data_IF_600932761922
#
_entry.id   IF_600932761922
#
_cell.length_a   1.000
_cell.length_b   1.000
_cell.length_c   1.000
_cell.angle_alpha   90.00
_cell.angle_beta   90.00
_cell.angle_gamma   90.00
#
_symmetry.space_group_name_H-M   'P 1'
#
loop_
_entity.id
_entity.type
_entity.pdbx_description
1 polymer ?
#
# COMPACT_ATOMS: atom_id res chain seq x y z
N UNK A 1 4.31 -14.91 -22.78
CA UNK A 1 3.21 -14.76 -21.50
C UNK A 1 4.23 -13.77 -20.30
N UNK A 2 4.28 -12.12 -20.04
CA UNK A 2 4.64 -11.81 -18.87
C UNK A 2 4.04 -12.42 -17.60
N UNK A 3 4.76 -12.85 -16.68
CA UNK A 3 4.38 -12.88 -15.22
C UNK A 3 3.10 -12.56 -14.93
N UNK A 4 2.74 -10.76 -14.77
CA UNK A 4 1.69 -10.33 -14.58
C UNK A 4 0.54 -11.03 -15.71
N UNK A 5 0.49 -10.95 -16.93
CA UNK A 5 -0.73 -12.02 -18.12
C UNK A 5 -0.88 -12.91 -17.24
N UNK A 6 0.29 -14.33 -16.85
CA UNK A 6 -0.25 -15.12 -16.42
C UNK A 6 -0.78 -15.02 -15.19
N UNK A 7 -0.52 -14.34 -14.15
CA UNK A 7 -1.34 -13.90 -13.04
C UNK A 7 -2.56 -13.95 -13.34
N UNK A 8 -3.28 -12.92 -13.73
CA UNK A 8 -4.13 -12.04 -14.75
C UNK A 8 -4.95 -13.63 -14.79
N UNK A 9 -4.68 -14.43 -15.62
CA UNK A 9 -5.51 -15.43 -16.40
C UNK A 9 -5.98 -16.06 -14.82
N UNK A 10 -5.10 -16.32 -13.88
CA UNK A 10 -4.97 -17.48 -12.78
C UNK A 10 -6.14 -17.19 -11.86
N UNK A 11 -6.38 -15.69 -11.40
CA UNK A 11 -7.21 -15.02 -11.49
C UNK A 11 -8.41 -15.24 -12.27
N UNK A 12 -8.48 -15.03 -13.28
CA UNK A 12 -9.88 -15.33 -13.95
C UNK A 12 -10.32 -16.78 -13.75
N UNK A 13 -9.59 -17.59 -13.72
CA UNK A 13 -10.14 -19.03 -13.59
C UNK A 13 -10.16 -19.71 -11.87
N UNK A 14 -10.14 -18.47 -11.09
CA UNK A 14 -10.55 -18.81 -10.03
C UNK A 14 -9.71 -18.40 -8.70
N UNK A 15 -8.48 -18.83 -9.42
CA UNK A 15 -7.24 -18.91 -8.57
C UNK A 15 -7.45 -17.89 -7.23
N UNK A 16 -6.98 -17.82 -6.39
CA UNK A 16 -6.92 -17.04 -4.80
C UNK A 16 -5.14 -15.67 -5.12
N UNK A 17 -5.97 -14.96 -4.56
CA UNK A 17 -4.63 -13.83 -4.60
C UNK A 17 -3.89 -14.48 -3.19
N UNK A 18 -2.81 -14.45 -3.24
CA UNK A 18 -1.93 -14.54 -1.97
C UNK A 18 -1.82 -13.57 -1.23
N UNK A 19 -1.35 -13.52 0.45
CA UNK A 19 -1.32 -12.61 0.82
C UNK A 19 -0.79 -10.95 0.55
N UNK A 20 0.09 -11.55 0.00
CA UNK A 20 1.25 -10.51 -0.52
C UNK A 20 1.09 -9.95 -2.04
N UNK A 21 0.49 -10.37 -2.31
CA UNK A 21 -1.22 -9.64 -3.77
C UNK A 21 -1.60 -8.78 -3.30
N UNK A 22 -2.61 -9.10 -2.21
CA UNK A 22 -3.71 -8.72 -1.55
C UNK A 22 -3.16 -7.21 -1.06
N UNK A 23 -2.17 -7.42 -0.11
CA UNK A 23 -1.35 -6.04 0.23
C UNK A 23 -0.60 -5.44 -0.72
N UNK A 24 -0.12 -5.62 -2.15
CA UNK A 24 -0.16 -5.23 -3.50
C UNK A 24 -1.10 -4.34 -4.17
N UNK A 25 -2.39 -4.99 -3.94
CA UNK A 25 -3.49 -4.59 -4.82
C UNK A 25 -4.24 -3.36 -3.89
N UNK A 26 -4.04 -3.87 -2.40
CA UNK A 26 -4.17 -2.36 -1.13
C UNK A 26 -3.87 -1.57 -1.43
N UNK A 27 -1.98 -1.20 -2.15
CA UNK A 27 -1.31 0.15 -2.28
C UNK A 27 -2.21 0.55 -3.98
N UNK A 28 -2.39 0.04 -4.49
CA UNK A 28 -3.15 0.56 -5.71
C UNK A 28 -4.19 1.35 -5.56
N UNK A 29 -5.12 1.29 -4.49
CA UNK A 29 -5.94 1.51 -4.30
C UNK A 29 -5.99 3.62 -4.04
N UNK A 30 -6.47 4.25 -5.40
CA UNK A 30 -5.83 5.94 -4.98
C UNK A 30 -5.90 6.56 -4.06
N UNK A 31 -6.70 6.34 -2.86
CA UNK A 31 -6.41 7.19 -1.48
C UNK A 31 -5.69 6.18 -0.64
N UNK A 32 -5.30 5.12 -0.71
CA UNK A 32 -3.89 3.97 0.09
C UNK A 32 -2.78 4.83 -0.82
N UNK A 33 -2.84 5.15 -2.36
CA UNK A 33 -1.49 5.52 -3.18
C UNK A 33 -1.23 6.40 -2.41
N UNK A 34 -1.91 7.40 -2.21
CA UNK A 34 -1.90 9.02 -1.59
C UNK A 34 -1.39 9.19 -0.05
N UNK A 35 -1.94 8.28 0.62
CA UNK A 35 -1.42 8.14 1.83
C UNK A 35 -0.48 7.55 2.15
N UNK A 36 0.62 6.56 1.51
CA UNK A 36 1.55 6.04 1.32
C UNK A 36 2.65 7.24 0.57
N UNK A 37 1.95 8.04 -0.49
CA UNK A 37 3.13 8.89 -0.81
C UNK A 37 3.52 9.92 0.30
N UNK A 38 2.27 10.89 1.11
CA UNK A 38 2.30 11.70 1.65
C UNK A 38 3.52 11.12 3.19
N UNK A 39 2.64 9.89 3.37
CA UNK A 39 3.73 9.14 4.17
C UNK A 39 4.89 9.05 4.20
N UNK A 40 5.55 8.14 2.90
CA UNK A 40 7.17 8.54 2.14
C UNK A 40 7.83 9.74 2.00
N UNK A 41 6.95 11.39 1.93
CA UNK A 41 7.47 12.08 1.65
C UNK A 41 7.94 12.38 3.35
N UNK A 42 6.50 12.45 4.36
CA UNK A 42 6.54 12.63 5.75
C UNK A 42 7.65 11.82 6.40
N UNK A 43 7.93 10.59 6.30
CA UNK A 43 9.23 9.66 6.95
C UNK A 43 10.50 10.06 6.28
N UNK A 44 10.56 10.26 4.91
CA UNK A 44 12.06 11.08 4.30
C UNK A 44 12.01 12.33 4.94
N UNK A 45 11.26 13.43 5.13
CA UNK A 45 11.69 14.64 6.01
C UNK A 45 11.77 14.44 7.58
N UNK A 46 11.53 13.57 8.07
CA UNK A 46 11.08 12.76 9.53
C UNK A 46 12.88 12.47 9.93
N UNK A 47 13.27 11.29 8.73
CA UNK A 47 14.83 10.87 8.58
C UNK A 47 15.75 12.51 8.34
N UNK A 48 15.71 13.03 7.77
CA UNK A 48 16.52 14.23 7.18
C UNK A 48 16.69 14.71 8.46
N UNK A 49 15.43 15.62 9.27
CA UNK A 49 15.22 15.90 10.04
C UNK A 49 15.53 15.73 11.70
N UNK A 50 15.71 14.25 11.72
CA UNK A 50 16.14 13.48 12.75
C UNK A 50 14.87 13.81 13.89
N UNK A 51 13.45 13.64 13.16
CA UNK A 51 12.28 13.73 14.11
C UNK A 51 11.42 12.70 14.04
N UNK A 52 11.07 12.21 15.19
CA UNK A 52 10.33 11.25 15.31
C UNK A 52 8.80 11.36 14.84
N UNK A 53 8.30 12.65 14.93
CA UNK A 53 6.70 12.71 14.83
C UNK A 53 6.34 12.70 13.43
N UNK A 54 7.56 13.22 12.21
CA UNK A 54 7.19 12.65 10.97
C UNK A 54 7.64 11.39 10.73
N UNK A 55 8.10 10.37 11.42
CA UNK A 55 8.52 9.40 11.10
C UNK A 55 7.00 8.42 11.74
N UNK A 56 6.33 8.67 12.69
CA UNK A 56 5.18 8.37 13.29
C UNK A 56 4.16 9.02 12.24
N UNK A 57 4.36 9.94 11.93
CA UNK A 57 2.92 10.71 10.83
C UNK A 57 3.02 9.34 9.49
N UNK A 58 4.33 9.26 8.97
CA UNK A 58 4.36 8.00 8.15
C UNK A 58 3.82 6.73 8.56
N UNK A 59 4.24 6.24 9.60
CA UNK A 59 3.49 4.79 9.97
C UNK A 59 1.90 5.01 10.44
N UNK A 60 1.29 6.06 10.64
CA UNK A 60 0.30 6.32 10.92
C UNK A 60 -1.11 6.27 9.57
N UNK A 61 -0.38 7.20 8.55
CA UNK A 61 -0.68 7.23 7.11
C UNK A 61 -0.92 5.97 6.39
N UNK A 62 0.09 5.43 7.18
CA UNK A 62 0.36 3.50 6.05
C UNK A 62 -1.00 3.07 6.62
N UNK A 63 -0.89 3.00 7.87
CA UNK A 63 -1.96 2.51 8.83
C UNK A 63 -3.33 2.87 8.27
N UNK A 64 -3.67 4.14 8.28
CA UNK A 64 -4.88 4.50 7.52
C UNK A 64 -5.19 3.92 6.61
N UNK A 65 -4.23 4.58 5.09
CA UNK A 65 -4.47 3.78 4.26
C UNK A 65 -5.08 2.32 4.09
N UNK A 66 -4.05 1.22 5.11
CA UNK A 66 -4.49 -0.34 5.12
C UNK A 66 -6.11 0.23 5.85
N UNK A 67 -6.38 0.71 6.57
CA UNK A 67 -7.64 0.49 7.12
C UNK A 67 -9.15 0.97 6.31
N UNK A 68 -8.69 2.10 5.76
CA UNK A 68 -9.45 2.93 4.46
C UNK A 68 -9.54 1.64 2.97
N UNK A 69 -8.94 0.80 3.15
CA UNK A 69 -8.90 -0.50 1.97
C UNK A 69 -9.87 -1.31 2.31
N UNK A 70 -9.56 -1.67 3.68
CA UNK A 70 -10.41 -2.77 4.04
C UNK A 70 -11.66 -2.34 4.20
N UNK A 71 -12.39 -1.45 5.12
CA UNK A 71 -13.66 -0.74 4.79
C UNK A 71 -14.39 -0.86 3.92
N UNK A 72 -13.66 -0.52 2.69
CA UNK A 72 -13.77 -0.66 1.31
C UNK A 72 -13.77 -1.94 0.08
N UNK A 73 -13.63 -3.01 1.27
CA UNK A 73 -13.44 -4.50 0.36
C UNK A 73 -14.90 -5.03 0.80
#
# INVERSE_FOLDING_TARGET
MSWAAKRIDDYRRGDRSTWLERRMLEHAHPVHLGLALLGGISGAYGLWTHDWRYIVAMALLGLIGHAYTWTRR
#
